data_IF_253676411176
#
_entry.id   IF_253676411176
#
_cell.length_a   1.000
_cell.length_b   1.000
_cell.length_c   1.000
_cell.angle_alpha   90.00
_cell.angle_beta   90.00
_cell.angle_gamma   90.00
#
_symmetry.space_group_name_H-M   'P 1'
#
loop_
_entity.id
_entity.type
_entity.pdbx_description
1 polymer ?
#
# COMPACT_ATOMS: atom_id res chain seq x y z
N UNK A 1 -7.63 15.26 -14.84
CA UNK A 1 -7.64 14.13 -16.46
C UNK A 1 -6.51 13.03 -15.35
N UNK A 2 -6.98 12.06 -14.89
CA UNK A 2 -7.92 10.81 -15.25
C UNK A 2 -8.81 10.28 -14.35
N UNK A 3 -9.88 10.49 -14.11
CA UNK A 3 -11.21 9.39 -13.82
C UNK A 3 -11.07 8.77 -14.82
N UNK A 4 -10.77 7.22 -14.60
CA UNK A 4 -11.36 6.00 -15.07
C UNK A 4 -10.15 4.90 -14.89
N UNK A 5 -9.97 4.61 -13.62
CA UNK A 5 -9.65 3.10 -13.00
C UNK A 5 -10.29 2.99 -11.67
N UNK A 6 -11.68 2.08 -12.84
CA UNK A 6 -11.84 0.56 -11.88
C UNK A 6 -13.19 0.29 -12.25
N UNK A 7 -12.75 -0.92 -13.53
CA UNK A 7 -14.29 -1.31 -14.33
C UNK A 7 -14.55 -2.48 -13.66
N UNK A 8 -13.41 -2.91 -12.52
CA UNK A 8 -13.56 -4.37 -11.44
C UNK A 8 -13.17 -3.89 -10.14
N UNK A 9 -13.95 -4.26 -9.37
CA UNK A 9 -13.33 -4.26 -7.87
C UNK A 9 -12.16 -5.15 -7.61
N UNK A 10 -11.75 -4.90 -6.51
CA UNK A 10 -10.75 -6.16 -5.92
C UNK A 10 -10.86 -7.50 -5.78
N UNK A 11 -12.40 -7.91 -5.49
CA UNK A 11 -12.30 -9.09 -5.38
C UNK A 11 -12.60 -9.76 -6.91
N UNK A 12 -13.33 -9.13 -7.82
CA UNK A 12 -13.68 -9.11 -9.11
C UNK A 12 -11.71 -9.43 -10.09
N UNK A 13 -11.06 -8.47 -9.95
CA UNK A 13 -9.28 -8.82 -10.44
C UNK A 13 -8.91 -10.02 -9.55
N UNK A 14 -9.12 -10.18 -8.84
CA UNK A 14 -8.56 -11.18 -7.64
C UNK A 14 -9.37 -12.52 -8.26
N UNK A 15 -10.17 -12.61 -8.66
CA UNK A 15 -10.86 -14.04 -9.49
C UNK A 15 -10.58 -13.99 -11.15
N UNK A 16 -10.06 -13.23 -11.56
CA UNK A 16 -9.27 -13.26 -13.29
C UNK A 16 -7.87 -13.28 -13.19
N UNK A 17 -6.95 -12.74 -11.99
CA UNK A 17 -5.61 -12.96 -12.02
C UNK A 17 -5.03 -13.54 -10.07
N UNK A 18 -5.60 -13.86 -9.62
CA UNK A 18 -4.85 -14.73 -8.45
C UNK A 18 -5.16 -13.38 -7.05
N UNK A 19 -5.13 -13.99 -6.04
CA UNK A 19 -5.19 -12.76 -5.13
C UNK A 19 -3.66 -12.48 -5.13
N UNK A 20 -3.17 -10.87 -4.58
CA UNK A 20 -1.76 -10.54 -4.05
C UNK A 20 -1.13 -11.80 -2.64
N UNK A 21 0.52 -11.90 -3.39
CA UNK A 21 0.79 -12.71 -2.78
C UNK A 21 1.54 -11.92 -1.79
N UNK A 22 1.15 -12.15 -0.25
CA UNK A 22 1.82 -11.94 1.14
C UNK A 22 2.74 -11.78 1.67
N UNK A 23 3.54 -10.91 1.45
CA UNK A 23 5.74 -10.95 1.41
C UNK A 23 5.21 -10.94 3.25
N UNK A 24 5.19 -9.68 3.33
CA UNK A 24 5.01 -9.75 5.22
C UNK A 24 4.05 -8.62 5.85
N UNK A 25 3.57 -9.73 6.56
CA UNK A 25 2.40 -9.41 7.79
C UNK A 25 2.76 -8.99 9.11
N UNK A 26 2.28 -8.07 10.02
CA UNK A 26 2.61 -7.62 11.43
C UNK A 26 1.61 -8.34 12.32
N UNK A 27 0.92 -8.90 11.46
CA UNK A 27 0.07 -10.30 12.55
C UNK A 27 0.01 -11.89 11.82
N UNK A 28 0.63 -11.83 10.87
CA UNK A 28 0.27 -13.40 10.19
C UNK A 28 1.31 -13.90 10.47
N UNK A 29 1.47 -15.61 10.66
CA UNK A 29 2.90 -16.63 10.51
C UNK A 29 2.98 -17.20 8.95
N UNK A 30 2.07 -16.73 8.24
CA UNK A 30 2.27 -17.41 7.02
C UNK A 30 2.65 -16.33 5.89
N UNK A 31 3.40 -16.07 5.39
CA UNK A 31 3.89 -14.99 4.30
C UNK A 31 4.36 -15.97 2.75
N UNK A 32 4.23 -15.75 1.96
CA UNK A 32 4.73 -16.50 0.47
C UNK A 32 5.92 -16.52 0.23
N UNK A 33 6.94 -15.49 1.45
CA UNK A 33 8.03 -15.86 0.95
C UNK A 33 8.52 -16.11 2.43
N UNK A 34 9.96 -16.83 2.62
CA UNK A 34 10.82 -17.05 4.09
C UNK A 34 11.03 -15.46 4.57
N UNK A 35 11.01 -15.75 6.34
CA UNK A 35 11.60 -15.40 6.73
C UNK A 35 12.69 -14.20 6.63
N UNK A 36 13.74 -15.27 6.13
CA UNK A 36 15.04 -14.57 5.79
C UNK A 36 15.38 -13.83 4.43
N UNK A 37 14.18 -13.91 3.72
CA UNK A 37 13.85 -13.00 2.09
C UNK A 37 13.54 -11.90 3.15
N UNK A 38 12.70 -11.60 3.80
CA UNK A 38 11.76 -10.32 4.23
C UNK A 38 12.80 -8.96 3.97
N UNK A 39 13.76 -9.40 4.07
CA UNK A 39 14.83 -7.99 4.39
C UNK A 39 14.96 -7.73 2.79
N UNK A 40 15.51 -7.94 2.12
CA UNK A 40 15.90 -8.39 0.99
C UNK A 40 14.85 -7.30 -0.08
N UNK A 41 13.53 -8.32 0.16
CA UNK A 41 11.99 -7.77 0.00
C UNK A 41 11.49 -6.33 -0.10
N UNK A 42 11.43 -5.99 1.61
CA UNK A 42 11.80 -4.39 1.89
C UNK A 42 12.38 -3.63 1.64
N UNK A 43 13.94 -4.32 1.12
CA UNK A 43 14.71 -3.20 0.67
C UNK A 43 14.77 -3.05 -1.05
N UNK A 44 14.54 -4.06 -1.57
CA UNK A 44 13.81 -3.85 -3.04
C UNK A 44 12.80 -2.95 -3.13
N UNK A 45 11.34 -3.47 -2.38
CA UNK A 45 10.47 -2.45 -2.51
C UNK A 45 10.30 -0.83 -2.14
N UNK A 46 11.25 -0.71 -1.25
CA UNK A 46 11.66 0.14 -0.66
C UNK A 46 12.30 1.19 -1.18
N UNK A 47 13.25 0.50 -2.32
CA UNK A 47 13.83 1.45 -3.35
C UNK A 47 13.34 1.35 -5.13
N UNK A 48 11.67 0.58 -4.80
CA UNK A 48 11.39 0.57 -5.79
C UNK A 48 10.69 2.39 -6.38
N UNK A 49 10.45 1.92 -7.83
CA UNK A 49 9.63 3.25 -8.49
C UNK A 49 8.23 3.28 -7.62
N UNK A 50 8.05 4.36 -7.00
CA UNK A 50 6.99 4.62 -6.49
C UNK A 50 5.61 5.08 -7.35
N UNK A 51 4.64 4.51 -8.22
CA UNK A 51 3.69 4.72 -8.46
C UNK A 51 2.34 5.80 -8.13
N UNK A 52 2.18 5.45 -6.87
CA UNK A 52 0.79 5.98 -6.09
C UNK A 52 0.95 5.76 -4.48
N UNK A 53 1.14 7.23 -3.83
CA UNK A 53 1.39 7.40 -2.78
C UNK A 53 0.31 8.07 -1.91
N UNK A 54 -0.04 7.50 -0.45
CA UNK A 54 -0.90 8.55 0.20
C UNK A 54 -0.28 7.86 1.61
N UNK A 55 -0.84 9.28 2.46
CA UNK A 55 -0.48 9.02 3.97
C UNK A 55 -0.95 10.03 5.11
N UNK A 56 -0.17 10.02 6.37
CA UNK A 56 -0.77 11.20 6.88
C UNK A 56 1.02 11.27 6.97
N UNK A 57 0.73 12.89 7.30
CA UNK A 57 2.10 13.47 8.00
C UNK A 57 2.01 13.57 9.01
N UNK A 58 3.16 13.65 9.93
CA UNK A 58 2.98 14.01 11.55
C UNK A 58 3.13 15.38 11.16
N UNK A 59 2.15 16.06 12.24
CA UNK A 59 1.87 17.74 12.62
C UNK A 59 3.46 18.47 12.97
N UNK A 60 3.89 17.74 13.64
CA UNK A 60 5.03 18.16 14.02
C UNK A 60 6.24 16.88 14.04
N UNK A 61 6.64 17.27 12.88
CA UNK A 61 8.32 16.29 13.00
C UNK A 61 8.29 15.81 11.29
N UNK A 62 9.56 15.84 10.80
CA UNK A 62 9.97 15.04 9.60
C UNK A 62 9.10 13.45 9.16
N UNK A 63 7.95 13.16 9.65
CA UNK A 63 7.93 11.49 9.64
C UNK A 63 6.27 11.38 9.14
N UNK A 64 6.52 10.46 8.18
CA UNK A 64 5.05 10.00 7.94
C UNK A 64 4.63 9.08 9.50
N UNK A 65 3.28 9.16 10.06
CA UNK A 65 2.65 8.40 10.62
C UNK A 65 2.48 7.44 9.95
N UNK A 66 1.47 7.34 8.82
CA UNK A 66 1.21 6.11 8.31
C UNK A 66 1.10 7.09 6.95
N UNK A 67 1.80 5.32 5.95
CA UNK A 67 2.25 5.07 4.52
C UNK A 67 1.13 4.30 3.58
N UNK A 68 0.73 4.55 2.45
CA UNK A 68 -0.18 3.12 2.11
C UNK A 68 0.37 3.47 0.41
N UNK A 69 1.60 2.60 -0.02
CA UNK A 69 2.02 3.28 -1.56
C UNK A 69 1.94 1.70 -2.10
N UNK A 70 1.35 2.10 -3.95
CA UNK A 70 1.88 0.71 -4.54
C UNK A 70 3.32 1.86 -5.21
N UNK A 71 4.15 0.56 -5.11
CA UNK A 71 5.53 -0.01 -5.58
C UNK A 71 5.98 -0.83 -6.95
N UNK A 72 6.36 -0.42 -7.95
CA UNK A 72 7.32 -1.31 -8.68
C UNK A 72 8.62 -1.43 -8.56
N UNK A 73 9.01 -2.51 -8.53
CA UNK A 73 10.10 -3.65 -7.65
C UNK A 73 10.60 -4.48 -9.05
N UNK A 74 11.73 -4.93 -8.88
CA UNK A 74 12.55 -6.01 -8.95
C UNK A 74 12.29 -7.33 -8.16
N UNK A 75 11.73 -8.32 -8.44
CA UNK A 75 11.46 -9.38 -7.56
C UNK A 75 13.04 -9.78 -6.86
N UNK A 76 13.61 -9.71 -5.43
CA UNK A 76 14.83 -10.33 -5.65
C UNK A 76 15.65 -11.61 -5.64
N UNK A 77 14.51 -12.68 -5.98
CA UNK A 77 14.48 -14.02 -6.22
C UNK A 77 14.54 -14.03 -8.09
N UNK A 78 13.48 -14.12 -8.72
CA UNK A 78 13.23 -14.30 -9.70
C UNK A 78 13.79 -13.13 -11.22
N UNK A 79 14.09 -11.90 -10.26
CA UNK A 79 14.52 -10.80 -11.36
C UNK A 79 13.49 -10.26 -11.90
N UNK A 80 11.90 -10.51 -11.65
CA UNK A 80 10.73 -10.24 -12.43
C UNK A 80 10.50 -8.73 -11.46
N UNK A 81 9.98 -7.95 -13.18
CA UNK A 81 9.30 -6.55 -12.60
C UNK A 81 7.48 -6.99 -11.74
N UNK A 82 7.60 -6.32 -10.65
CA UNK A 82 5.98 -6.70 -10.03
C UNK A 82 6.03 -5.20 -9.18
N UNK A 83 4.59 -5.75 -8.72
CA UNK A 83 4.11 -4.44 -8.37
C UNK A 83 3.72 -5.03 -7.13
N UNK A 84 4.19 -3.87 -5.72
CA UNK A 84 3.71 -3.80 -4.34
C UNK A 84 2.75 -3.07 -3.85
N UNK A 85 1.91 -2.90 -2.83
CA UNK A 85 1.38 -2.49 -1.88
C UNK A 85 2.06 -2.48 -0.47
N UNK A 86 2.49 -1.65 -0.55
CA UNK A 86 3.25 -1.35 0.92
C UNK A 86 2.49 -0.33 1.93
N UNK A 87 1.75 -0.94 3.02
CA UNK A 87 1.18 -0.11 4.30
C UNK A 87 2.44 -0.70 5.14
N UNK A 88 2.11 0.75 6.04
CA UNK A 88 3.18 0.85 7.37
C UNK A 88 2.65 2.28 8.26
N UNK A 89 2.37 1.71 9.40
CA UNK A 89 2.36 3.31 10.21
C UNK A 89 3.40 2.86 11.15
N UNK A 90 3.50 4.09 12.28
CA UNK A 90 4.62 4.66 13.38
C UNK A 90 4.13 4.08 14.56
N UNK A 91 2.85 3.08 14.33
CA UNK A 91 2.41 2.35 15.54
C UNK A 91 2.99 1.10 15.37
N UNK A 92 3.67 0.69 14.33
CA UNK A 92 4.10 -1.14 14.04
C UNK A 92 3.05 -2.21 13.32
N UNK A 93 2.20 -0.94 12.67
CA UNK A 93 1.19 -1.93 11.79
C UNK A 93 2.01 -1.95 10.26
N UNK A 94 1.95 -2.97 9.96
CA UNK A 94 2.59 -2.71 8.73
C UNK A 94 2.44 -4.58 7.65
N UNK A 95 1.68 -4.35 6.64
CA UNK A 95 1.37 -5.03 5.32
C UNK A 95 1.92 -5.03 4.11
N UNK A 96 2.49 -5.80 3.54
CA UNK A 96 3.12 -5.66 2.10
C UNK A 96 2.88 -7.26 1.39
N UNK A 97 2.03 -6.78 0.41
CA UNK A 97 1.51 -7.65 -0.58
C UNK A 97 1.82 -7.12 -2.03
N UNK A 98 1.88 -8.32 -2.75
CA UNK A 98 2.63 -7.95 -4.08
C UNK A 98 2.19 -8.74 -5.61
N UNK A 99 1.83 -7.98 -6.79
CA UNK A 99 1.49 -9.13 -7.91
C UNK A 99 1.82 -8.71 -8.91
N UNK A 100 2.10 -9.56 -9.96
CA UNK A 100 2.57 -9.30 -11.53
C UNK A 100 1.84 -7.96 -12.73
N UNK A 101 0.28 -7.84 -11.95
CA UNK A 101 -0.48 -7.57 -12.30
C UNK A 101 -0.54 -6.14 -11.62
N UNK A 102 -0.53 -4.61 -12.25
CA UNK A 102 -0.13 -3.57 -11.69
C UNK A 102 -2.13 -3.33 -11.31
N UNK A 103 -3.03 -3.60 -11.61
CA UNK A 103 -4.42 -3.12 -11.84
C UNK A 103 -5.23 -3.97 -10.29
N UNK A 104 -4.63 -5.58 -10.44
CA UNK A 104 -4.55 -5.98 -9.06
C UNK A 104 -4.14 -5.14 -7.75
N UNK A 105 -3.05 -4.46 -7.85
CA UNK A 105 -2.00 -4.23 -7.13
C UNK A 105 -3.07 -2.58 -6.49
N UNK A 106 -3.12 -1.97 -7.55
CA UNK A 106 -4.29 -0.58 -7.40
C UNK A 106 -5.33 -0.64 -7.17
N UNK A 107 -6.29 -1.97 -6.93
CA UNK A 107 -7.28 -2.18 -6.59
C UNK A 107 -7.39 -2.84 -5.34
N UNK A 108 -6.50 -3.33 -4.84
CA UNK A 108 -5.81 -3.61 -3.01
C UNK A 108 -5.65 -2.33 -2.41
N UNK A 109 -4.52 -1.49 -2.97
CA UNK A 109 -4.71 0.18 -2.95
C UNK A 109 -5.82 0.95 -2.06
N UNK A 110 -6.54 0.92 -3.51
CA UNK A 110 -7.40 1.64 -3.19
C UNK A 110 -8.59 0.78 -1.99
N UNK A 111 -8.71 -0.46 -1.98
CA UNK A 111 -9.23 -0.85 -0.71
C UNK A 111 -8.69 -0.87 0.30
N UNK A 112 -7.44 -0.39 0.42
CA UNK A 112 -6.87 -0.08 1.57
C UNK A 112 -7.02 1.29 2.34
N UNK A 113 -6.93 1.91 1.21
CA UNK A 113 -7.20 3.53 1.39
C UNK A 113 -8.64 4.10 1.64
N UNK A 114 -9.29 3.09 1.34
CA UNK A 114 -11.23 2.94 1.71
C UNK A 114 -11.39 2.49 3.27
N UNK A 115 -10.39 2.07 3.16
CA UNK A 115 -10.66 0.75 4.77
C UNK A 115 -10.18 1.55 5.79
N UNK A 116 -9.09 2.07 5.80
CA UNK A 116 -8.41 3.04 6.70
C UNK A 116 -9.04 4.53 6.92
N UNK A 117 -9.55 5.15 5.59
CA UNK A 117 -10.86 6.46 5.89
C UNK A 117 -11.96 5.82 6.58
N UNK A 118 -12.93 4.60 6.91
CA UNK A 118 -13.77 4.32 7.26
C UNK A 118 -13.18 4.13 8.69
N UNK A 119 -11.95 3.37 8.85
CA UNK A 119 -11.55 2.76 10.24
C UNK A 119 -10.26 3.69 10.60
N UNK A 120 -9.98 4.65 10.87
CA UNK A 120 -8.46 5.24 11.00
C UNK A 120 -7.81 4.44 11.73
N UNK A 121 -6.75 3.93 11.60
CA UNK A 121 -5.72 3.16 12.47
C UNK A 121 -4.91 4.21 13.46
N UNK A 122 -4.57 5.25 12.53
CA UNK A 122 -4.24 6.30 13.68
C UNK A 122 -5.16 7.59 13.86
N UNK A 123 -5.47 7.86 15.44
CA UNK A 123 -6.64 8.87 15.67
C UNK A 123 -6.04 10.01 15.24
N UNK A 124 -6.82 10.54 13.80
CA UNK A 124 -6.59 11.60 13.24
C UNK A 124 -7.08 12.86 14.45
N UNK A 125 -6.45 13.90 14.81
CA UNK A 125 -6.45 14.86 16.06
C UNK A 125 -8.14 15.43 15.75
N UNK A 126 -8.44 16.09 17.02
CA UNK A 126 -9.75 16.53 16.78
C UNK A 126 -10.44 17.60 15.89
N UNK A 127 -8.88 18.37 15.36
CA UNK A 127 -8.94 19.52 14.67
C UNK A 127 -9.32 19.21 13.27
N UNK A 128 -9.27 18.09 12.90
CA UNK A 128 -9.49 17.36 11.39
C UNK A 128 -10.54 16.26 11.08
N UNK A 129 -11.45 15.79 12.70
CA UNK A 129 -12.65 15.22 12.82
C UNK A 129 -13.54 15.72 12.41
N UNK A 130 -13.35 15.98 10.90
CA UNK A 130 -14.76 16.70 9.93
C UNK A 130 -14.47 16.23 8.80
N UNK A 131 -13.29 16.34 8.45
CA UNK A 131 -12.68 15.82 6.77
C UNK A 131 -12.98 14.26 5.91
N UNK A 132 -13.65 14.22 5.25
CA UNK A 132 -13.90 13.20 4.24
C UNK A 132 -13.09 12.58 3.95
N UNK A 133 -12.76 11.83 2.43
CA UNK A 133 -11.69 10.97 2.12
C UNK A 133 -10.39 11.55 1.84
N UNK A 134 -10.74 13.48 1.39
CA UNK A 134 -9.83 14.21 1.52
C UNK A 134 -8.84 14.62 2.66
N UNK A 135 -8.91 13.87 3.58
CA UNK A 135 -7.45 14.03 4.52
C UNK A 135 -6.65 13.12 4.04
N UNK A 136 -6.81 12.22 2.86
CA UNK A 136 -5.31 11.46 2.72
C UNK A 136 -5.16 12.45 1.18
N UNK A 137 -3.89 12.59 1.41
CA UNK A 137 -3.15 13.74 0.15
C UNK A 137 -2.90 12.16 -0.74
N UNK A 138 -3.27 11.94 -1.85
CA UNK A 138 -3.01 11.20 -3.12
C UNK A 138 -1.61 12.15 -3.76
N UNK A 139 -0.65 11.51 -2.88
CA UNK A 139 0.71 12.78 -3.49
C UNK A 139 1.45 13.04 -4.85
N UNK A 140 0.82 11.97 -5.60
CA UNK A 140 0.52 11.86 -6.72
C UNK A 140 -0.01 12.77 -8.03
N UNK A 141 -1.06 13.18 -7.32
CA UNK A 141 -1.65 14.17 -8.00
C UNK A 141 -1.65 15.71 -7.66
N UNK A 142 -0.47 15.71 -7.20
CA UNK A 142 0.40 17.29 -7.15
C UNK A 142 1.77 17.19 -8.27
N UNK A 143 1.10 17.93 -9.58
CA UNK A 143 2.28 17.82 -10.69
C UNK A 143 2.23 19.62 -10.86
#
# INVERSE_FOLDING_TARGET
MHLLVAVKSWPELAEDHGEPRVIMHCKSASTAVPREQHAAYAHNIASGKTLRETGLRAVRGPGWRQHIRVAEYIEPVTGERRFALDFWTDHGKWFVADHSVLAVVEAAYYAAVRAEAQRPCIAVLPERTGLTPDAYFDLTDVA
#
